data_IF_378859043259
#
_entry.id   IF_378859043259
#
_cell.length_a   1.000
_cell.length_b   1.000
_cell.length_c   1.000
_cell.angle_alpha   90.00
_cell.angle_beta   90.00
_cell.angle_gamma   90.00
#
_symmetry.space_group_name_H-M   'P 1'
#
loop_
_entity.id
_entity.type
_entity.pdbx_description
1 polymer ?
#
# COMPACT_ATOMS: atom_id res chain seq x y z
N UNK A 1 -2.97 9.12 17.02
CA UNK A 1 -4.44 8.67 18.05
C UNK A 1 -3.84 7.01 18.23
N UNK A 2 -4.42 6.66 19.40
CA UNK A 2 -4.19 5.13 19.36
C UNK A 2 -5.29 4.44 18.51
N UNK A 3 -5.23 3.50 18.38
CA UNK A 3 -6.40 2.10 17.68
C UNK A 3 -7.45 2.16 18.50
N UNK A 4 -7.41 2.64 19.72
CA UNK A 4 -9.24 2.46 21.03
C UNK A 4 -9.32 4.71 20.52
N UNK A 5 -8.91 5.24 20.35
CA UNK A 5 -9.01 6.59 20.29
C UNK A 5 -9.62 6.76 19.10
N UNK A 6 -9.16 6.20 17.73
CA UNK A 6 -9.75 6.47 16.41
C UNK A 6 -10.99 5.91 16.65
N UNK A 7 -11.14 4.56 17.30
CA UNK A 7 -12.60 3.72 17.13
C UNK A 7 -13.70 4.69 17.69
N UNK A 8 -12.99 5.06 18.74
CA UNK A 8 -14.57 6.14 19.51
C UNK A 8 -14.56 7.09 18.37
N UNK A 9 -13.12 7.75 18.42
CA UNK A 9 -14.01 9.08 17.48
C UNK A 9 -14.87 8.93 16.46
N UNK A 10 -14.77 7.47 15.10
CA UNK A 10 -15.62 7.40 14.26
C UNK A 10 -16.72 7.03 14.49
N UNK A 11 -16.68 6.31 15.61
CA UNK A 11 -18.07 6.11 16.09
C UNK A 11 -19.32 6.90 16.60
N UNK A 12 -18.23 8.32 17.56
CA UNK A 12 -18.97 8.98 17.82
C UNK A 12 -19.17 9.98 17.10
N UNK A 13 -18.77 10.56 15.90
CA UNK A 13 -18.99 11.15 15.11
C UNK A 13 -20.01 10.70 13.70
N UNK A 14 -19.72 9.22 14.25
CA UNK A 14 -20.62 8.47 12.83
C UNK A 14 -20.20 8.42 11.58
N UNK A 15 -18.87 8.92 11.24
CA UNK A 15 -18.02 9.47 10.07
C UNK A 15 -18.45 7.94 8.76
N UNK A 16 -18.73 8.62 7.64
CA UNK A 16 -19.35 7.64 7.10
C UNK A 16 -17.65 7.69 5.53
N UNK A 17 -16.68 8.20 5.81
CA UNK A 17 -16.00 8.78 5.00
C UNK A 17 -14.48 8.52 5.12
N UNK A 18 -13.51 7.54 5.08
CA UNK A 18 -12.05 7.53 5.44
C UNK A 18 -10.86 8.42 4.34
N UNK A 19 -10.09 8.75 5.20
CA UNK A 19 -8.98 9.38 3.80
C UNK A 19 -7.55 8.92 5.39
N UNK A 20 -7.26 7.85 4.35
CA UNK A 20 -5.64 7.36 4.95
C UNK A 20 -4.94 6.11 4.29
N UNK A 21 -3.95 6.26 5.00
CA UNK A 21 -3.25 4.72 4.57
C UNK A 21 -4.43 3.25 4.58
N UNK A 22 -3.82 1.97 3.54
CA UNK A 22 -4.65 1.07 3.44
C UNK A 22 -4.49 0.39 4.89
N UNK A 23 -3.49 0.00 5.57
CA UNK A 23 -3.15 -1.19 6.45
C UNK A 23 -3.26 -0.56 8.29
N UNK A 24 -3.37 0.60 8.68
CA UNK A 24 -4.28 1.55 9.20
C UNK A 24 -5.48 1.41 9.46
N UNK A 25 -6.40 1.48 7.96
CA UNK A 25 -7.63 1.48 8.06
C UNK A 25 -8.04 -0.32 8.63
N UNK A 26 -7.58 -1.33 7.79
CA UNK A 26 -7.49 -2.57 8.12
C UNK A 26 -7.54 -2.92 9.41
N UNK A 27 -6.68 -2.34 9.97
CA UNK A 27 -6.33 -2.60 11.55
C UNK A 27 -7.29 -1.77 12.38
N UNK A 28 -8.13 -1.07 12.13
CA UNK A 28 -8.93 -0.43 12.89
C UNK A 28 -9.99 -1.36 12.76
N UNK A 29 -10.52 -1.54 11.41
CA UNK A 29 -12.05 -2.19 11.07
C UNK A 29 -11.77 -3.76 11.79
N UNK A 30 -10.86 -3.98 12.28
CA UNK A 30 -10.32 -5.38 12.45
C UNK A 30 -11.06 -5.33 14.15
N UNK A 31 -10.06 -4.30 14.34
CA UNK A 31 -10.37 -3.98 15.90
C UNK A 31 -11.61 -4.01 16.37
N UNK A 32 -12.43 -2.96 15.34
CA UNK A 32 -13.60 -2.49 15.92
C UNK A 32 -14.71 -4.03 15.31
N UNK A 33 -14.21 -4.91 14.82
CA UNK A 33 -15.32 -6.39 14.31
C UNK A 33 -16.18 -5.84 13.17
N UNK A 34 -15.68 -4.78 12.32
CA UNK A 34 -16.28 -4.37 11.26
C UNK A 34 -16.10 -2.40 10.68
N UNK A 35 -16.99 -2.56 9.93
CA UNK A 35 -16.93 -0.74 9.50
C UNK A 35 -17.49 -0.24 10.34
N UNK A 36 -18.00 0.07 11.19
CA UNK A 36 -19.06 0.66 11.60
C UNK A 36 -20.37 1.39 10.85
N UNK A 37 -19.92 2.67 10.91
CA UNK A 37 -20.92 3.75 10.04
C UNK A 37 -20.05 4.11 8.77
N UNK A 38 -18.79 3.50 8.40
CA UNK A 38 -17.80 3.78 7.30
C UNK A 38 -18.45 3.34 6.22
N UNK A 39 -18.81 3.93 4.97
CA UNK A 39 -19.33 3.60 3.87
C UNK A 39 -17.92 3.93 2.59
N UNK A 40 -17.61 4.32 3.03
CA UNK A 40 -16.55 4.54 1.66
C UNK A 40 -15.11 5.15 2.18
N UNK A 41 -13.99 4.63 1.49
CA UNK A 41 -12.43 4.96 2.21
C UNK A 41 -11.78 5.29 0.62
N UNK A 42 -10.78 6.56 0.74
CA UNK A 42 -9.91 6.84 -0.14
C UNK A 42 -8.51 6.23 0.88
N UNK A 43 -7.45 5.37 -0.16
CA UNK A 43 -6.60 4.99 0.83
C UNK A 43 -5.43 5.53 -0.31
N UNK A 44 -4.51 5.94 0.44
CA UNK A 44 -3.27 6.94 -0.15
C UNK A 44 -2.65 6.72 0.63
N UNK A 45 -0.87 7.07 0.39
CA UNK A 45 0.17 7.30 0.89
C UNK A 45 1.25 6.28 1.25
N UNK A 46 0.89 5.02 1.15
CA UNK A 46 0.96 4.05 0.90
C UNK A 46 0.53 3.02 0.44
N UNK A 47 1.72 1.76 -0.33
CA UNK A 47 0.98 0.59 -1.21
C UNK A 47 -0.45 0.01 -0.90
N UNK A 48 -1.21 -0.54 -1.62
CA UNK A 48 -2.18 -1.23 -0.90
C UNK A 48 -1.94 -2.59 -1.52
N UNK A 49 -1.24 -3.50 -0.86
CA UNK A 49 -0.77 -5.16 -1.30
C UNK A 49 -2.34 -5.89 -1.68
N UNK A 50 -2.14 -6.59 -2.59
CA UNK A 50 -3.76 -7.09 -3.29
C UNK A 50 -4.42 -8.24 -2.07
N UNK A 51 -3.30 -8.64 -1.06
CA UNK A 51 -4.50 -9.30 0.40
C UNK A 51 -5.01 -8.03 1.13
N UNK A 52 -4.77 -7.16 1.50
CA UNK A 52 -4.90 -5.46 1.88
C UNK A 52 -6.29 -5.41 1.19
N UNK A 53 -5.96 -5.08 0.45
CA UNK A 53 -7.14 -4.61 -0.83
C UNK A 53 -8.36 -5.65 -1.04
N UNK A 54 -7.99 -7.14 -0.60
CA UNK A 54 -9.14 -8.15 -0.74
C UNK A 54 -10.17 -8.12 0.26
N UNK A 55 -9.06 -7.61 1.71
CA UNK A 55 -9.36 -7.68 3.04
C UNK A 55 -10.57 -6.24 2.99
N UNK A 56 -9.65 -5.21 2.98
CA UNK A 56 -10.61 -3.97 2.95
C UNK A 56 -11.95 -4.03 2.10
N UNK A 57 -11.91 -4.78 0.64
CA UNK A 57 -13.24 -4.72 -0.33
C UNK A 57 -14.22 -5.77 0.24
N UNK A 58 -13.73 -6.66 0.53
CA UNK A 58 -14.65 -7.58 1.68
C UNK A 58 -15.61 -6.53 2.71
N UNK A 59 -14.67 -5.67 3.33
CA UNK A 59 -15.29 -4.58 4.36
C UNK A 59 -16.54 -3.48 3.99
N UNK A 60 -15.72 -3.19 3.04
CA UNK A 60 -16.32 -1.39 2.05
C UNK A 60 -16.98 -1.94 1.01
N UNK A 61 -16.87 -3.11 0.50
CA UNK A 61 -17.08 -3.41 -1.11
C UNK A 61 -16.44 -2.25 -2.17
N UNK A 62 -17.26 -1.99 -3.34
CA UNK A 62 -17.06 -1.05 -4.27
C UNK A 62 -16.45 0.09 -3.90
N UNK A 63 -16.34 0.20 -2.37
CA UNK A 63 -16.75 1.92 -2.04
C UNK A 63 -14.93 2.31 -1.68
N UNK A 64 -14.41 1.62 -1.71
CA UNK A 64 -12.36 1.74 -1.31
C UNK A 64 -12.25 2.23 -3.21
N UNK A 65 -11.69 3.05 -2.70
CA UNK A 65 -10.79 3.94 -3.92
C UNK A 65 -9.06 4.58 -3.20
N UNK A 66 -7.98 3.43 -4.37
CA UNK A 66 -7.14 3.39 -4.10
C UNK A 66 -6.35 4.42 -4.87
N UNK A 67 -5.83 5.81 -4.16
CA UNK A 67 -5.20 6.91 -4.88
C UNK A 67 -3.42 6.39 -4.96
N UNK A 68 -3.26 7.10 -5.83
CA UNK A 68 -1.93 7.40 -6.46
C UNK A 68 -1.49 9.00 -6.24
N UNK A 69 -0.42 9.08 -5.32
CA UNK A 69 0.07 10.38 -5.82
C UNK A 69 1.16 10.41 -5.32
N UNK A 70 2.59 11.50 -5.26
CA UNK A 70 3.15 12.40 -4.49
C UNK A 70 3.54 13.66 -4.25
N UNK A 71 4.44 14.47 -3.56
CA UNK A 71 4.56 15.80 -3.47
C UNK A 71 5.02 16.27 -4.85
N UNK A 72 5.80 15.64 -6.00
CA UNK A 72 5.56 15.86 -7.20
C UNK A 72 5.11 15.87 -7.95
N UNK A 73 3.36 15.30 -7.96
CA UNK A 73 2.92 15.35 -8.53
C UNK A 73 1.55 16.28 -7.85
N UNK A 74 2.17 17.17 -6.89
CA UNK A 74 0.84 18.13 -6.43
C UNK A 74 -0.29 16.88 -5.68
N UNK A 75 0.25 15.72 -4.81
CA UNK A 75 -0.29 14.95 -4.48
C UNK A 75 -1.42 14.08 -4.71
N UNK A 76 -1.70 14.52 -6.36
CA UNK A 76 -2.67 13.71 -7.18
C UNK A 76 -2.03 13.25 -8.45
N UNK A 77 -2.16 12.42 -8.53
CA UNK A 77 -1.10 11.50 -9.27
C UNK A 77 -2.53 10.91 -10.32
N UNK A 78 -3.11 9.80 -9.81
CA UNK A 78 -3.85 8.77 -10.44
C UNK A 78 -4.94 8.36 -9.20
N UNK A 79 -6.13 8.07 -9.29
CA UNK A 79 -7.45 7.53 -8.49
C UNK A 79 -8.09 6.48 -9.12
N UNK A 80 -8.21 5.60 -8.65
CA UNK A 80 -9.51 4.63 -8.76
C UNK A 80 -11.02 4.89 -8.76
N UNK A 81 -11.71 4.44 -10.30
CA UNK A 81 -13.18 4.80 -10.71
C UNK A 81 -13.70 3.73 -9.84
N UNK A 82 -15.56 3.82 -10.04
CA UNK A 82 -16.11 2.58 -10.08
C UNK A 82 -16.07 1.15 -10.28
N UNK A 83 -15.01 1.28 -11.63
CA UNK A 83 -15.24 -0.03 -11.91
C UNK A 83 -13.78 -0.98 -11.46
N UNK A 84 -13.01 0.25 -10.93
CA UNK A 84 -12.09 -0.99 -9.68
C UNK A 84 -11.05 -1.41 -10.59
N UNK A 85 -10.86 -0.86 -12.05
CA UNK A 85 -10.03 -1.48 -12.86
C UNK A 85 -8.59 -0.58 -13.19
N UNK A 86 -8.07 -0.30 -12.10
CA UNK A 86 -6.55 0.36 -11.57
C UNK A 86 -7.41 1.84 -11.57
N UNK A 87 -6.52 2.61 -12.07
CA UNK A 87 -6.16 4.14 -11.38
C UNK A 87 -6.24 4.90 -12.82
N UNK A 88 -6.82 6.01 -12.81
CA UNK A 88 -7.07 7.04 -13.83
C UNK A 88 -5.92 7.72 -13.50
N UNK A 89 -4.92 8.21 -14.45
CA UNK A 89 -4.35 9.39 -14.44
C UNK A 89 -5.01 10.82 -14.77
N UNK A 90 -3.84 11.68 -13.58
CA UNK A 90 -4.20 13.08 -14.15
C UNK A 90 -3.93 13.52 -15.39
N UNK A 91 -3.81 13.27 -16.48
CA UNK A 91 -3.04 14.00 -17.49
C UNK A 91 -2.82 15.26 -17.62
N UNK A 92 -3.88 16.07 -17.22
CA UNK A 92 -3.81 17.52 -17.26
C UNK A 92 -3.12 18.15 -16.80
N UNK A 93 -2.31 17.52 -15.25
CA UNK A 93 -1.21 17.74 -14.87
C UNK A 93 -0.24 17.05 -14.96
N UNK A 94 0.15 16.15 -15.13
CA UNK A 94 1.07 14.98 -15.86
C UNK A 94 1.49 14.52 -16.92
N UNK A 95 2.28 14.47 -17.61
CA UNK A 95 2.42 13.43 -18.64
C UNK A 95 3.46 12.07 -17.89
N UNK A 96 2.90 10.83 -17.78
CA UNK A 96 3.80 9.86 -17.44
C UNK A 96 3.64 9.06 -18.34
N UNK A 97 5.41 8.37 -18.37
CA UNK A 97 5.93 6.91 -18.94
C UNK A 97 6.25 6.11 -17.99
N UNK A 98 6.16 4.69 -18.91
CA UNK A 98 6.89 4.03 -17.76
C UNK A 98 8.14 3.43 -18.49
N UNK A 99 8.89 2.99 -17.89
CA UNK A 99 10.40 2.73 -18.91
C UNK A 99 11.33 1.60 -18.05
N UNK A 100 11.51 1.16 -18.91
CA UNK A 100 13.15 0.07 -18.79
C UNK A 100 13.97 0.77 -18.07
N UNK A 101 14.65 -0.30 -16.91
CA UNK A 101 15.99 -0.05 -16.36
C UNK A 101 17.39 1.42 -17.55
N UNK A 102 17.30 0.79 -18.82
CA UNK A 102 17.55 1.62 -19.65
C UNK A 102 16.93 3.17 -20.03
N UNK A 103 15.79 3.76 -19.73
CA UNK A 103 15.15 4.64 -19.74
C UNK A 103 14.41 4.65 -20.73
N UNK A 104 13.93 3.50 -21.97
CA UNK A 104 13.60 3.11 -23.24
C UNK A 104 12.19 3.10 -22.22
N UNK A 105 10.95 3.61 -23.32
CA UNK A 105 9.68 3.83 -23.20
C UNK A 105 9.25 2.48 -23.24
N UNK A 106 8.09 1.38 -22.10
CA UNK A 106 7.85 0.21 -22.71
C UNK A 106 6.22 0.49 -22.81
N UNK A 107 6.05 -0.34 -23.71
CA UNK A 107 4.63 -0.43 -24.30
C UNK A 107 3.46 -0.82 -23.07
N UNK A 108 1.98 -0.37 -23.23
CA UNK A 108 0.97 -0.70 -22.37
C UNK A 108 0.82 -2.41 -22.29
N UNK A 109 0.98 -2.23 -20.87
CA UNK A 109 0.84 -3.66 -20.22
C UNK A 109 2.50 -4.36 -19.64
N UNK A 110 3.59 -3.88 -20.14
CA UNK A 110 4.85 -3.75 -19.79
C UNK A 110 4.90 -2.96 -18.57
N UNK A 111 5.80 -3.89 -17.25
CA UNK A 111 6.25 -3.58 -16.30
C UNK A 111 7.14 -2.40 -16.14
N UNK A 112 7.44 -1.64 -15.39
CA UNK A 112 8.75 -0.72 -15.67
C UNK A 112 8.62 0.22 -14.59
N UNK A 113 9.34 1.08 -14.53
CA UNK A 113 9.62 2.58 -13.64
C UNK A 113 8.28 3.68 -14.36
N UNK A 114 7.74 4.54 -13.33
CA UNK A 114 7.11 5.37 -13.57
C UNK A 114 7.89 6.62 -13.41
N UNK A 115 8.03 7.50 -14.79
CA UNK A 115 8.49 8.56 -14.98
C UNK A 115 7.54 9.89 -15.25
N UNK A 116 7.67 10.84 -14.67
CA UNK A 116 6.98 12.04 -14.71
C UNK A 116 7.44 13.23 -15.10
N UNK A 117 6.35 13.95 -16.48
CA UNK A 117 7.16 15.38 -16.35
C UNK A 117 5.42 15.96 -15.96
N UNK A 118 5.94 17.02 -15.52
CA UNK A 118 4.99 17.74 -14.72
C UNK A 118 4.42 18.98 -16.03
N UNK A 119 3.27 19.37 -15.87
CA UNK A 119 2.66 20.36 -16.85
C UNK A 119 2.29 21.34 -15.78
N UNK A 120 2.47 22.78 -16.68
CA UNK A 120 1.99 24.31 -15.80
C UNK A 120 2.56 24.14 -14.09
N UNK A 121 3.15 23.18 -13.84
CA UNK A 121 4.49 23.69 -12.98
C UNK A 121 5.66 24.48 -13.10
N UNK A 122 4.90 25.78 -12.50
CA UNK A 122 6.27 27.15 -13.00
C UNK A 122 7.48 27.11 -12.03
N UNK A 123 7.22 27.19 -10.80
CA UNK A 123 8.14 27.42 -9.62
C UNK A 123 9.54 26.08 -9.79
N UNK A 124 8.73 24.49 -9.73
CA UNK A 124 9.90 23.72 -10.21
C UNK A 124 9.14 22.62 -11.18
N UNK A 125 9.79 22.98 -12.41
CA UNK A 125 9.37 22.15 -13.60
C UNK A 125 10.23 20.79 -13.44
N UNK A 126 9.32 20.00 -13.31
CA UNK A 126 10.20 17.78 -13.85
C UNK A 126 10.08 17.84 -14.63
N UNK A 127 11.34 17.14 -15.53
CA UNK A 127 10.99 16.93 -17.03
C UNK A 127 11.70 15.35 -16.49
N UNK A 128 10.77 14.22 -17.30
CA UNK A 128 11.34 12.97 -16.84
C UNK A 128 11.98 12.64 -15.97
N UNK A 129 11.27 13.27 -14.67
CA UNK A 129 12.02 12.42 -13.14
C UNK A 129 11.44 11.08 -12.70
N UNK A 130 11.96 10.72 -12.19
CA UNK A 130 11.95 9.13 -11.92
C UNK A 130 11.67 9.01 -10.53
N UNK A 131 10.58 8.16 -10.50
CA UNK A 131 10.33 8.70 -9.08
C UNK A 131 10.45 7.23 -8.45
N UNK A 132 11.28 6.45 -9.07
CA UNK A 132 11.57 5.01 -8.18
C UNK A 132 10.39 4.25 -7.92
N UNK A 133 9.26 4.64 -8.40
CA UNK A 133 8.19 3.24 -8.46
C UNK A 133 7.66 3.06 -9.47
N UNK A 134 6.97 1.41 -9.56
CA UNK A 134 7.33 0.95 -10.38
C UNK A 134 5.95 0.38 -10.66
N UNK A 135 5.46 0.21 -11.47
CA UNK A 135 3.84 -0.25 -12.55
C UNK A 135 3.83 -0.29 -13.53
N UNK A 136 2.95 -0.55 -14.68
CA UNK A 136 2.48 -0.39 -15.93
C UNK A 136 1.07 -0.06 -16.09
N UNK A 137 1.16 0.47 -17.41
CA UNK A 137 -0.15 0.99 -17.87
C UNK A 137 -1.72 -0.06 -17.96
N UNK A 138 -2.27 0.08 -17.79
CA UNK A 138 -3.70 -1.08 -18.14
C UNK A 138 -3.86 -0.98 -19.73
N UNK A 139 -3.88 -2.01 -20.64
CA UNK A 139 -4.52 -1.45 -22.38
C UNK A 139 -5.48 -1.25 -22.02
N UNK A 140 -6.24 -1.06 -23.45
CA UNK A 140 -8.01 -0.99 -23.36
C UNK A 140 -8.77 0.39 -22.48
N UNK A 141 -9.71 0.71 -22.69
CA UNK A 141 -10.64 1.35 -22.34
C UNK A 141 -10.97 0.72 -21.30
N UNK A 142 -11.46 2.15 -20.30
CA UNK A 142 -12.26 1.60 -18.54
C UNK A 142 -13.43 1.56 -18.90
N UNK A 143 -14.28 0.52 -18.50
CA UNK A 143 -15.39 0.07 -18.74
C UNK A 143 -16.79 1.46 -17.54
N UNK A 144 -15.93 2.19 -17.04
CA UNK A 144 -16.19 3.93 -16.48
C UNK A 144 -17.10 4.83 -17.56
N UNK A 145 -16.36 4.59 -19.10
CA UNK A 145 -16.26 5.20 -20.13
C UNK A 145 -15.10 6.21 -20.12
N UNK A 146 -14.18 6.50 -18.76
CA UNK A 146 -13.12 7.54 -18.94
C UNK A 146 -12.11 7.27 -19.62
N UNK A 147 -11.26 8.05 -20.53
CA UNK A 147 -10.56 7.94 -21.10
C UNK A 147 -9.48 8.65 -21.11
N UNK A 148 -9.12 8.86 -19.94
CA UNK A 148 -7.38 8.81 -19.35
C UNK A 148 -6.85 7.30 -19.01
N UNK A 149 -5.73 7.78 -19.53
CA UNK A 149 -4.49 6.17 -19.23
C UNK A 149 -5.04 5.65 -17.70
N UNK A 150 -4.66 4.46 -17.58
CA UNK A 150 -4.83 4.13 -16.20
C UNK A 150 -3.54 3.30 -15.98
N UNK A 151 -2.92 3.65 -14.45
CA UNK A 151 -1.98 3.01 -14.05
C UNK A 151 -2.47 1.53 -13.20
N UNK A 152 -1.77 0.32 -13.01
CA UNK A 152 -2.16 -0.71 -12.54
C UNK A 152 -1.82 0.29 -11.00
N UNK A 153 -1.62 -1.34 -10.03
CA UNK A 153 -1.13 -0.93 -8.93
C UNK A 153 0.53 -0.34 -8.59
N UNK A 154 0.70 0.34 -7.83
CA UNK A 154 1.85 1.50 -7.80
C UNK A 154 2.45 1.02 -6.60
N UNK A 155 3.74 0.42 -6.60
CA UNK A 155 4.58 0.17 -5.76
C UNK A 155 6.29 0.17 -5.99
N UNK A 156 6.99 0.22 -4.75
CA UNK A 156 8.44 0.63 -5.17
C UNK A 156 9.18 -0.53 -6.12
N UNK A 157 10.17 -0.29 -6.58
CA UNK A 157 11.04 -1.14 -6.93
C UNK A 157 11.32 -2.28 -6.22
N UNK A 158 10.37 -3.88 -6.65
CA UNK A 158 10.53 -4.63 -5.55
C UNK A 158 12.24 -5.19 -5.12
N UNK A 159 12.35 -5.42 -4.01
CA UNK A 159 13.62 -5.85 -3.27
C UNK A 159 13.06 -7.04 -2.78
N UNK A 160 14.37 -7.96 -2.44
CA UNK A 160 13.97 -9.22 -1.98
C UNK A 160 14.57 -9.32 -0.52
N UNK A 161 13.85 -9.64 0.64
CA UNK A 161 12.59 -9.97 0.12
C UNK A 161 11.64 -8.57 0.27
N UNK A 162 10.66 -8.85 -0.50
CA UNK A 162 9.35 -7.69 -0.92
C UNK A 162 8.29 -7.30 0.44
N UNK A 163 8.58 -6.17 0.80
CA UNK A 163 7.40 -5.86 1.68
C UNK A 163 5.75 -6.03 1.13
N UNK A 164 5.50 -5.85 0.06
CA UNK A 164 4.26 -5.78 -0.74
C UNK A 164 3.83 -6.72 -0.66
N UNK A 165 4.82 -8.18 -0.96
CA UNK A 165 4.52 -9.55 -1.19
C UNK A 165 4.16 -10.10 0.11
N UNK A 166 4.89 -9.61 1.51
CA UNK A 166 4.95 -10.23 2.32
C UNK A 166 3.22 -9.62 3.39
N UNK A 167 3.24 -8.35 3.03
CA UNK A 167 2.09 -7.87 3.46
C UNK A 167 0.75 -8.22 2.78
N UNK A 168 0.61 -8.56 1.57
CA UNK A 168 0.09 -9.66 0.77
C UNK A 168 -0.45 -10.68 1.68
N UNK A 169 0.88 -11.65 1.70
CA UNK A 169 0.84 -13.06 2.21
C UNK A 169 -0.23 -12.64 3.84
N UNK A 170 0.88 -12.03 4.35
CA UNK A 170 0.45 -11.61 6.59
C UNK A 170 -1.18 -11.43 6.25
N UNK A 171 -1.14 -9.88 5.41
CA UNK A 171 -2.47 -9.29 5.72
C UNK A 171 -4.04 -10.19 5.11
N UNK A 172 -3.75 -11.53 4.54
CA UNK A 172 -4.96 -12.06 4.30
C UNK A 172 -5.03 -13.49 5.76
N UNK A 173 -3.89 -13.50 6.69
CA UNK A 173 -4.22 -13.95 7.42
C UNK A 173 -5.61 -13.38 8.66
N UNK A 174 -6.51 -14.23 8.92
CA UNK A 174 -7.42 -13.39 9.94
C UNK A 174 -7.13 -13.37 11.64
N UNK A 175 -7.42 -12.52 11.72
CA UNK A 175 -7.06 -11.76 13.25
C UNK A 175 -5.60 -10.57 13.61
N UNK A 176 -4.79 -10.98 12.22
CA UNK A 176 -3.64 -9.74 12.40
C UNK A 176 -3.86 -8.64 12.37
N UNK A 177 -3.55 -7.57 12.85
CA UNK A 177 -3.94 -6.07 12.93
C UNK A 177 -2.85 -5.89 12.22
N UNK A 178 -1.71 -5.63 12.92
CA UNK A 178 -0.31 -5.32 12.26
C UNK A 178 1.07 -5.92 12.22
N UNK A 179 1.80 -5.39 12.03
CA UNK A 179 3.00 -6.07 12.12
C UNK A 179 4.42 -5.34 11.44
N UNK A 180 5.69 -5.59 12.15
CA UNK A 180 6.38 -5.27 11.68
C UNK A 180 7.81 -6.01 11.05
N UNK A 181 8.19 -5.81 10.26
CA UNK A 181 9.52 -6.84 10.02
C UNK A 181 10.69 -6.33 9.66
N UNK A 182 11.46 -7.01 10.16
CA UNK A 182 12.95 -6.79 10.16
C UNK A 182 14.29 -7.79 9.81
N UNK A 183 14.96 -7.33 8.78
CA UNK A 183 16.28 -8.14 8.13
C UNK A 183 17.63 -8.18 9.02
N UNK A 184 18.04 -8.71 9.43
CA UNK A 184 19.43 -8.71 9.97
C UNK A 184 19.90 -9.79 10.10
N UNK A 185 21.25 -10.09 9.40
CA UNK A 185 22.24 -10.84 9.21
C UNK A 185 21.92 -12.46 8.40
N UNK A 186 20.44 -12.25 7.92
CA UNK A 186 19.51 -13.57 6.96
C UNK A 186 18.52 -14.14 8.01
N UNK A 187 18.31 -13.37 8.87
CA UNK A 187 17.12 -13.89 10.14
C UNK A 187 16.32 -12.82 9.73
N UNK A 188 14.79 -12.58 9.20
CA UNK A 188 13.82 -12.40 9.25
C UNK A 188 13.14 -12.02 10.31
N UNK A 189 12.66 -11.06 11.32
CA UNK A 189 12.03 -11.42 12.42
C UNK A 189 10.85 -10.07 12.36
N UNK A 190 10.35 -11.02 12.76
CA UNK A 190 8.09 -10.16 12.13
C UNK A 190 7.78 -10.27 13.58
N UNK A 191 7.35 -8.85 13.95
CA UNK A 191 6.58 -8.49 15.73
C UNK A 191 5.76 -8.24 14.71
N UNK A 192 4.72 -9.21 15.10
CA UNK A 192 3.25 -9.09 14.89
C UNK A 192 2.27 -8.82 16.16
N UNK A 193 0.87 -8.25 15.61
CA UNK A 193 -0.20 -7.39 16.92
C UNK A 193 -1.54 -7.96 16.02
N UNK A 194 -2.00 -8.74 17.38
CA UNK A 194 -3.08 -9.35 17.17
C UNK A 194 -3.45 -10.76 17.47
N UNK A 195 -4.67 -11.76 17.01
CA UNK A 195 -4.76 -12.89 17.80
C UNK A 195 -4.72 -14.00 16.75
N UNK A 196 -3.55 -13.59 15.74
CA UNK A 196 -2.93 -14.69 14.66
C UNK A 196 -2.06 -15.72 15.51
N UNK A 197 -1.97 -16.86 15.29
CA UNK A 197 -0.99 -17.91 15.79
C UNK A 197 0.65 -17.33 14.99
N UNK A 198 1.40 -17.44 15.64
CA UNK A 198 2.95 -17.33 15.07
C UNK A 198 2.89 -18.37 13.66
N UNK A 199 2.50 -19.74 14.23
CA UNK A 199 2.92 -20.81 13.28
C UNK A 199 2.39 -20.67 11.61
N UNK A 200 0.54 -19.83 11.80
CA UNK A 200 0.26 -19.84 10.57
C UNK A 200 1.40 -18.31 10.05
N UNK A 201 1.99 -16.95 10.55
CA UNK A 201 2.97 -16.44 9.47
C UNK A 201 3.96 -16.83 9.54
N UNK A 202 4.50 -17.44 10.27
CA UNK A 202 5.98 -18.22 9.92
C UNK A 202 5.49 -19.00 8.51
N UNK A 203 5.08 -19.81 8.73
CA UNK A 203 4.33 -20.88 7.25
C UNK A 203 4.24 -19.60 5.87
N UNK A 204 3.53 -19.03 5.87
CA UNK A 204 2.95 -17.39 4.78
C UNK A 204 4.47 -16.95 4.42
N UNK A 205 5.07 -16.08 5.85
CA UNK A 205 6.40 -16.00 5.38
C UNK A 205 7.40 -16.88 4.66
N UNK A 206 7.26 -18.35 5.02
CA UNK A 206 8.25 -19.26 4.73
C UNK A 206 8.33 -19.18 3.03
N UNK A 207 6.83 -19.42 2.66
CA UNK A 207 6.95 -19.29 1.19
C UNK A 207 7.58 -18.49 0.18
N UNK A 208 8.01 -17.43 0.75
CA UNK A 208 8.35 -15.80 0.35
C UNK A 208 9.69 -15.69 0.55
N UNK A 209 10.19 -16.16 1.65
CA UNK A 209 11.95 -16.02 1.88
C UNK A 209 12.21 -17.62 2.45
N UNK A 210 12.20 -18.48 1.60
CA UNK A 210 12.54 -19.79 1.99
C UNK A 210 14.02 -19.86 2.62
N UNK A 211 15.21 -18.61 2.28
CA UNK A 211 16.41 -19.51 2.44
C UNK A 211 16.44 -18.42 3.41
N UNK A 212 15.58 -17.66 4.20
CA UNK A 212 16.11 -16.82 5.69
C UNK A 212 15.57 -17.53 6.76
N UNK A 213 16.25 -17.63 7.73
CA UNK A 213 15.51 -17.83 9.24
C UNK A 213 14.43 -16.67 9.82
N UNK A 214 13.60 -17.51 10.25
CA UNK A 214 12.08 -16.55 10.36
C UNK A 214 12.37 -16.54 12.05
N UNK A 215 11.74 -15.49 12.68
CA UNK A 215 11.32 -15.43 13.80
C UNK A 215 10.44 -14.57 14.41
N UNK A 216 9.44 -14.92 14.72
CA UNK A 216 7.78 -14.75 14.82
C UNK A 216 7.55 -14.24 16.24
N UNK A 217 6.90 -13.13 16.58
CA UNK A 217 6.63 -13.10 17.89
C UNK A 217 5.26 -12.33 17.21
N UNK A 218 4.59 -12.56 18.14
CA UNK A 218 2.92 -11.99 18.29
C UNK A 218 2.68 -11.61 19.43
N UNK A 219 2.25 -10.09 19.53
CA UNK A 219 1.62 -9.63 20.68
C UNK A 219 0.08 -9.24 20.78
N UNK A 220 -0.59 -9.46 22.04
CA UNK A 220 -1.98 -9.43 21.62
C UNK A 220 -2.09 -7.62 22.02
N UNK A 221 -3.18 -7.12 21.26
CA UNK A 221 -3.24 -5.56 20.93
C UNK A 221 -4.39 -4.75 22.37
N UNK A 222 -3.88 -3.63 22.33
CA UNK A 222 -4.82 -2.97 23.21
C UNK A 222 -5.42 -2.20 22.82
N UNK A 223 -6.12 -1.42 23.69
CA UNK A 223 -6.65 0.61 22.74
C UNK A 223 -5.55 1.49 23.04
N UNK A 224 -4.33 1.15 23.66
CA UNK A 224 -3.52 2.22 23.62
C UNK A 224 -2.36 1.57 21.94
N UNK A 225 -2.64 0.85 21.24
CA UNK A 225 -2.27 0.07 20.47
C UNK A 225 -2.16 1.50 19.60
N UNK A 226 -0.72 2.14 18.63
CA UNK A 226 -0.44 3.06 17.70
C UNK A 226 0.34 2.55 16.31
N UNK A 227 0.12 0.94 16.47
CA UNK A 227 1.13 0.56 14.51
C UNK A 227 1.99 0.14 15.28
N UNK A 228 2.37 -0.85 14.28
CA UNK A 228 3.90 -1.41 14.43
C UNK A 228 4.62 -0.38 13.16
N UNK A 229 4.03 0.04 12.82
CA UNK A 229 5.50 1.30 11.91
C UNK A 229 4.77 2.64 12.35
N UNK A 230 5.92 3.55 12.27
CA UNK A 230 5.67 5.36 12.70
C UNK A 230 5.38 5.70 11.23
N UNK A 231 5.47 5.30 9.93
CA UNK A 231 5.26 5.85 8.44
C UNK A 231 5.08 4.62 7.70
N UNK A 232 5.91 4.94 6.34
CA UNK A 232 5.68 4.18 5.47
C UNK A 232 6.73 2.77 5.79
N UNK A 233 5.47 1.39 5.06
CA UNK A 233 5.86 0.00 5.42
C UNK A 233 7.32 -0.01 4.35
N UNK A 234 7.86 -0.52 5.24
CA UNK A 234 9.11 -1.17 4.70
C UNK A 234 9.86 -2.45 5.53
N UNK A 235 10.99 -3.49 5.25
CA UNK A 235 11.37 -3.94 5.79
C UNK A 235 12.65 -3.35 6.31
N UNK A 236 12.58 -3.22 7.38
CA UNK A 236 14.12 -2.45 8.48
C UNK A 236 14.96 -3.38 8.17
N UNK A 237 15.77 -2.93 7.28
CA UNK A 237 17.45 -3.12 7.01
C UNK A 237 18.55 -2.84 8.35
N UNK A 238 19.23 -3.20 9.35
CA UNK A 238 20.38 -3.17 10.04
C UNK A 238 21.27 -2.69 9.02
N UNK A 239 21.63 -1.27 9.30
CA UNK A 239 22.83 -0.47 8.78
C UNK A 239 24.10 -1.12 9.09
N UNK A 240 24.89 -1.93 8.56
CA UNK A 240 25.68 -2.38 8.57
C UNK A 240 26.98 -1.51 9.41
N UNK A 241 27.34 -1.26 10.33
CA UNK A 241 28.36 0.46 10.52
C UNK A 241 29.00 0.28 9.31
N UNK A 242 29.26 1.30 8.38
CA UNK A 242 30.25 1.83 7.24
C UNK A 242 31.66 1.55 8.07
N UNK A 243 32.59 -0.16 7.58
CA UNK A 243 33.98 -0.32 8.04
C UNK A 243 34.73 0.67 7.49
#
# INVERSE_FOLDING_TARGET
RTLGEQAELLSRERAESYIGMPVPLLGLLRWMGGRGSLRRALVSGDACPEGVMSELERELGSRLFPHYGSREMCLGGAVTCPAHEGMHLRENHILAEIVSPGGEALPDGEWGELVITTLDMQAMPLIRYRTGDYTRFLPGQCPCGGVTRRLAAVRRMPEQPDIVELDSALFALPGLIDYSARLDGGVLRIDAAGSVPAADIERAARGLCPRLELKVCVRTVSPAFRGCYPGKRQILRQLLPEV
#
